data_IF_867439765871
#
_entry.id   IF_867439765871
#
_cell.length_a   1.000
_cell.length_b   1.000
_cell.length_c   1.000
_cell.angle_alpha   90.00
_cell.angle_beta   90.00
_cell.angle_gamma   90.00
#
_symmetry.space_group_name_H-M   'P 1'
#
loop_
_entity.id
_entity.type
_entity.pdbx_description
1 polymer ?
#
# COMPACT_ATOMS: atom_id res chain seq x y z
N UNK A 1 -19.37 8.17 -26.91
CA UNK A 1 -19.32 8.14 -25.44
C UNK A 1 -18.64 9.07 -24.75
N UNK A 2 -19.14 9.69 -24.11
CA UNK A 2 -18.38 10.94 -23.18
C UNK A 2 -17.08 10.47 -22.81
N UNK A 3 -15.66 10.69 -23.09
CA UNK A 3 -14.16 9.98 -22.37
C UNK A 3 -14.41 10.30 -20.76
N UNK A 4 -14.85 9.27 -20.20
CA UNK A 4 -14.74 9.29 -18.77
C UNK A 4 -13.16 9.56 -18.32
N UNK A 5 -12.95 11.02 -17.65
CA UNK A 5 -11.78 11.75 -17.74
C UNK A 5 -11.50 10.90 -16.19
N UNK A 6 -10.16 10.20 -16.11
CA UNK A 6 -9.55 9.50 -15.12
C UNK A 6 -9.36 10.28 -13.91
N UNK A 7 -8.88 9.94 -13.14
CA UNK A 7 -8.50 10.06 -12.11
C UNK A 7 -7.26 11.51 -11.91
N UNK A 8 -6.42 11.61 -12.85
CA UNK A 8 -5.38 12.36 -13.28
C UNK A 8 -6.21 13.11 -14.15
N UNK A 9 -7.24 13.77 -14.48
CA UNK A 9 -7.68 14.71 -15.11
C UNK A 9 -8.12 15.72 -14.00
N UNK A 10 -8.21 17.11 -14.43
CA UNK A 10 -8.40 18.45 -13.48
C UNK A 10 -9.50 18.14 -12.50
N UNK A 11 -10.99 17.68 -12.85
CA UNK A 11 -11.91 17.01 -11.65
C UNK A 11 -11.25 15.67 -11.00
N UNK A 12 -11.02 14.85 -11.88
CA UNK A 12 -10.42 13.48 -10.42
C UNK A 12 -9.36 14.42 -9.34
N UNK A 13 -8.27 15.12 -10.00
CA UNK A 13 -7.33 15.88 -9.14
C UNK A 13 -8.06 16.31 -7.83
N UNK A 14 -9.32 17.39 -8.15
CA UNK A 14 -10.05 18.09 -6.79
C UNK A 14 -10.63 17.23 -6.13
N UNK A 15 -11.70 16.28 -6.86
CA UNK A 15 -11.94 15.19 -6.13
C UNK A 15 -11.15 14.27 -5.17
N UNK A 16 -10.63 14.22 -6.05
CA UNK A 16 -9.15 13.07 -4.74
C UNK A 16 -8.42 13.80 -4.12
N UNK A 17 -7.90 15.18 -3.60
CA UNK A 17 -7.72 15.79 -2.85
C UNK A 17 -8.54 15.89 -1.64
N UNK A 18 -10.09 16.27 -2.48
CA UNK A 18 -10.97 16.52 -1.05
C UNK A 18 -10.79 15.18 -0.22
N UNK A 19 -11.00 13.47 -1.45
CA UNK A 19 -11.79 12.48 -0.54
C UNK A 19 -10.33 12.34 0.45
N UNK A 20 -9.05 12.63 0.01
CA UNK A 20 -7.67 12.06 0.51
C UNK A 20 -7.35 13.35 1.93
N UNK A 21 -7.81 14.51 1.73
CA UNK A 21 -8.16 15.24 2.84
C UNK A 21 -8.65 14.74 4.19
N UNK A 22 -9.54 14.31 3.75
CA UNK A 22 -11.08 14.03 4.46
C UNK A 22 -10.66 12.34 5.26
N UNK A 23 -10.04 11.50 4.34
CA UNK A 23 -9.65 10.27 4.82
C UNK A 23 -8.40 10.69 6.01
N UNK A 24 -7.57 11.33 5.84
CA UNK A 24 -6.38 11.56 6.43
C UNK A 24 -6.83 12.85 7.22
N UNK A 25 -7.35 13.25 7.59
CA UNK A 25 -7.85 14.72 8.52
C UNK A 25 -7.25 14.64 9.75
N UNK A 26 -7.31 13.56 10.59
CA UNK A 26 -7.05 13.61 11.71
C UNK A 26 -5.20 12.97 12.35
N UNK A 27 -5.10 12.28 11.31
CA UNK A 27 -3.37 12.13 11.32
C UNK A 27 -2.38 13.51 10.17
N UNK A 28 -3.19 13.72 9.26
CA UNK A 28 -2.67 14.67 8.38
C UNK A 28 -3.44 16.09 8.27
N UNK A 29 -3.41 17.43 8.87
CA UNK A 29 -4.22 17.98 9.33
C UNK A 29 -4.19 18.94 8.11
N UNK A 30 -3.18 19.14 7.15
CA UNK A 30 -2.77 19.84 6.23
C UNK A 30 -3.40 18.78 5.07
N UNK A 31 -3.57 17.92 5.13
CA UNK A 31 -3.86 16.85 3.73
C UNK A 31 -2.50 16.62 3.19
N UNK A 32 -2.48 15.65 1.99
CA UNK A 32 -1.60 14.83 1.36
C UNK A 32 -0.85 16.39 0.41
N UNK A 33 0.17 16.11 -0.10
CA UNK A 33 1.58 17.18 -1.23
C UNK A 33 0.95 16.75 -2.04
N UNK A 34 0.36 18.07 -2.56
CA UNK A 34 -0.15 17.66 -4.26
C UNK A 34 0.51 16.71 -5.13
N UNK A 35 1.67 16.20 -4.79
CA UNK A 35 2.53 15.24 -5.96
C UNK A 35 2.49 14.51 -5.16
N UNK A 36 1.85 13.86 -4.15
CA UNK A 36 1.39 12.53 -3.46
C UNK A 36 -0.15 12.45 -4.32
N UNK A 37 -1.26 13.28 -4.43
CA UNK A 37 -2.14 13.33 -5.04
C UNK A 37 -1.91 12.94 -6.69
N UNK A 38 -1.05 14.20 -7.07
CA UNK A 38 -0.94 13.37 -8.69
C UNK A 38 -0.34 11.83 -8.65
N UNK A 39 0.43 11.75 -8.32
CA UNK A 39 1.03 10.16 -8.22
C UNK A 39 0.03 9.00 -8.08
N UNK A 40 -0.85 9.51 -7.16
CA UNK A 40 -2.16 8.34 -6.36
C UNK A 40 -2.86 8.48 -7.98
N UNK A 41 -3.53 9.44 -8.32
CA UNK A 41 -4.29 10.05 -9.11
C UNK A 41 -3.47 8.99 -10.78
N UNK A 42 -2.28 8.73 -11.10
CA UNK A 42 -1.67 8.41 -11.79
C UNK A 42 -1.55 6.45 -11.74
N UNK A 43 -1.57 6.31 -10.14
CA UNK A 43 -1.84 4.42 -10.04
C UNK A 43 -2.94 4.15 -10.35
N UNK A 44 -4.32 5.32 -10.03
CA UNK A 44 -5.40 4.40 -10.10
C UNK A 44 -6.14 4.51 -11.58
N UNK A 45 -5.45 5.20 -12.53
CA UNK A 45 -5.37 5.43 -13.81
C UNK A 45 -4.75 4.55 -14.69
N UNK A 46 -3.87 3.17 -13.94
CA UNK A 46 -2.99 2.46 -14.20
C UNK A 46 -1.60 3.10 -14.94
N UNK A 47 -1.32 4.04 -14.65
CA UNK A 47 -0.08 4.85 -15.28
C UNK A 47 1.01 4.62 -14.29
N UNK A 48 2.19 3.66 -14.90
CA UNK A 48 3.57 3.96 -14.36
C UNK A 48 4.06 4.90 -14.07
N UNK A 49 4.89 4.59 -13.14
CA UNK A 49 5.47 5.92 -12.53
C UNK A 49 6.72 5.91 -12.13
N UNK A 50 7.50 7.08 -12.29
CA UNK A 50 8.71 7.25 -11.58
C UNK A 50 9.26 8.22 -11.03
N UNK A 51 8.92 8.09 -9.71
CA UNK A 51 8.72 9.34 -8.60
C UNK A 51 10.90 9.26 -7.98
N UNK A 52 10.64 10.58 -8.25
CA UNK A 52 12.30 11.24 -7.55
C UNK A 52 11.66 11.95 -6.39
N UNK A 53 12.14 12.33 -4.91
CA UNK A 53 11.42 12.74 -3.88
C UNK A 53 12.39 12.78 -2.36
N UNK A 54 13.20 13.50 -2.03
CA UNK A 54 14.07 13.66 -0.99
C UNK A 54 13.66 12.47 0.37
N UNK A 55 14.53 12.08 1.10
CA UNK A 55 14.40 11.78 2.21
C UNK A 55 13.62 12.55 3.55
N UNK A 56 12.74 11.88 3.58
CA UNK A 56 11.79 12.42 4.72
C UNK A 56 10.24 13.26 3.85
N UNK A 57 10.67 13.34 2.61
CA UNK A 57 9.49 14.16 1.83
C UNK A 57 8.34 13.03 1.85
N UNK A 58 7.76 11.90 2.36
CA UNK A 58 6.47 11.65 2.50
C UNK A 58 6.58 10.45 0.86
N UNK A 59 7.77 9.72 0.41
CA UNK A 59 7.38 8.78 -0.53
C UNK A 59 6.63 7.88 0.01
N UNK A 60 6.51 7.16 1.23
CA UNK A 60 5.98 6.36 1.47
C UNK A 60 4.48 6.13 0.78
N UNK A 61 3.87 7.15 1.72
CA UNK A 61 2.88 7.25 1.33
C UNK A 61 1.93 6.93 -0.13
N UNK A 62 2.68 7.02 -0.83
CA UNK A 62 2.30 6.49 -2.30
C UNK A 62 1.80 5.22 -2.57
N UNK A 63 2.80 3.98 -1.80
CA UNK A 63 1.88 3.14 -1.41
C UNK A 63 0.87 2.54 -0.61
N UNK A 64 0.47 3.50 -0.28
CA UNK A 64 -0.93 3.35 0.72
C UNK A 64 -2.14 4.12 0.45
N UNK A 65 -1.78 5.25 -0.06
CA UNK A 65 -2.81 6.13 -0.42
C UNK A 65 -3.89 5.59 -1.63
N UNK A 66 -3.56 5.35 -2.97
CA UNK A 66 -4.45 4.23 -3.62
C UNK A 66 -5.20 3.33 -2.95
N UNK A 67 -4.99 2.58 -2.30
CA UNK A 67 -5.61 1.34 -1.27
C UNK A 67 -6.46 1.96 -0.31
N UNK A 68 -6.35 3.24 0.01
CA UNK A 68 -7.33 4.22 1.05
C UNK A 68 -8.28 4.39 0.17
N UNK A 69 -8.11 4.53 -1.16
CA UNK A 69 -8.76 5.57 -2.02
C UNK A 69 -9.96 4.35 -2.35
N UNK A 70 -9.03 3.09 -3.20
CA UNK A 70 -9.59 1.86 -3.57
C UNK A 70 -10.66 1.32 -2.35
N UNK A 71 -10.09 1.22 -1.29
CA UNK A 71 -11.47 0.71 0.07
C UNK A 71 -12.51 1.71 0.09
N UNK A 72 -12.30 3.13 0.23
CA UNK A 72 -13.46 3.91 0.29
C UNK A 72 -14.29 4.07 -0.55
N UNK A 73 -13.59 4.12 -2.00
CA UNK A 73 -14.99 3.62 -3.12
C UNK A 73 -15.56 2.61 -3.19
N UNK A 74 -14.78 1.44 -2.55
CA UNK A 74 -15.80 -0.15 -2.45
C UNK A 74 -16.57 -0.21 -1.40
N UNK A 75 -16.50 1.11 -0.37
CA UNK A 75 -17.39 1.26 0.52
C UNK A 75 -18.70 2.29 0.34
N UNK A 76 -18.41 3.23 -0.26
CA UNK A 76 -19.55 4.23 -0.81
C UNK A 76 -19.11 4.24 -2.42
N UNK A 77 -20.51 3.53 -2.84
CA UNK A 77 -20.90 3.60 -4.05
C UNK A 77 -21.25 5.02 -4.83
N UNK A 78 -21.68 5.70 -4.44
CA UNK A 78 -22.43 7.09 -4.47
C UNK A 78 -20.73 7.83 -4.81
N UNK A 79 -19.59 7.74 -4.71
CA UNK A 79 -18.16 8.42 -4.78
C UNK A 79 -18.19 8.01 -6.43
N UNK A 80 -17.25 9.13 -7.02
CA UNK A 80 -17.00 9.06 -8.35
C UNK A 80 -16.32 8.47 -8.60
N UNK A 81 -15.92 7.55 -9.46
CA UNK A 81 -14.99 6.20 -9.65
C UNK A 81 -13.91 6.50 -11.00
N UNK A 82 -14.29 7.74 -12.10
CA UNK A 82 -13.43 7.88 -12.96
C UNK A 82 -12.88 6.84 -13.61
N UNK A 83 -13.39 5.80 -14.13
CA UNK A 83 -13.16 4.81 -14.78
C UNK A 83 -12.11 3.83 -13.90
N UNK A 84 -12.02 3.76 -12.69
CA UNK A 84 -11.48 2.99 -11.88
C UNK A 84 -12.29 1.54 -12.34
N UNK A 85 -11.33 0.11 -11.92
CA UNK A 85 -11.54 -0.76 -11.34
C UNK A 85 -11.14 -0.82 -10.04
N UNK A 86 -12.44 -1.21 -9.26
CA UNK A 86 -12.36 -1.26 -7.75
C UNK A 86 -12.29 -2.84 -7.36
N UNK A 87 -11.16 -3.31 -7.06
CA UNK A 87 -10.92 -4.62 -6.49
C UNK A 87 -11.47 -4.56 -4.87
N UNK A 88 -12.32 -5.85 -4.67
CA UNK A 88 -13.04 -6.43 -3.73
C UNK A 88 -11.83 -6.26 -2.64
N UNK A 89 -10.78 -6.65 -2.68
CA UNK A 89 -9.57 -6.63 -1.57
C UNK A 89 -8.22 -6.04 -2.22
N UNK A 90 -8.24 -4.45 -2.35
CA UNK A 90 -6.68 -3.86 -2.89
C UNK A 90 -5.89 -4.54 -2.38
N UNK A 91 -4.89 -4.80 -2.76
CA UNK A 91 -3.41 -5.09 -2.10
C UNK A 91 -2.56 -4.35 -3.12
N UNK A 92 -1.41 -4.09 -2.33
CA UNK A 92 -0.37 -3.57 -3.35
C UNK A 92 1.24 -4.40 -2.58
N UNK A 93 1.90 -4.77 -3.47
CA UNK A 93 2.93 -5.13 -3.48
C UNK A 93 4.21 -4.33 -3.53
N UNK A 94 5.05 -4.05 -2.47
CA UNK A 94 5.58 -3.19 -2.39
C UNK A 94 7.34 -4.10 -2.35
N UNK A 95 8.45 -3.80 -3.42
CA UNK A 95 9.50 -4.72 -3.61
C UNK A 95 10.43 -3.26 -3.31
N UNK A 96 11.47 -3.84 -2.29
CA UNK A 96 12.43 -2.94 -1.89
C UNK A 96 13.66 -3.39 -0.78
N UNK A 97 14.66 -2.74 -1.02
CA UNK A 97 15.77 -3.02 0.35
C UNK A 97 15.39 -3.44 1.42
N UNK A 98 15.16 -4.33 2.72
CA UNK A 98 14.77 -4.80 3.72
C UNK A 98 14.94 -3.43 4.80
N UNK A 99 15.87 -2.72 4.56
CA UNK A 99 16.12 -1.74 5.68
C UNK A 99 15.84 -0.29 5.53
N UNK A 100 15.29 -0.19 4.21
CA UNK A 100 14.15 1.00 3.74
C UNK A 100 12.56 0.39 4.28
N UNK A 101 12.29 -0.83 4.95
CA UNK A 101 11.01 -1.56 5.05
C UNK A 101 10.58 -1.50 6.31
N UNK A 102 12.01 -1.24 7.51
CA UNK A 102 11.69 -0.84 8.46
C UNK A 102 10.38 0.25 8.63
N UNK A 103 10.13 0.78 7.80
CA UNK A 103 9.24 1.73 7.87
C UNK A 103 7.80 1.50 7.42
N UNK A 104 7.46 0.19 7.24
CA UNK A 104 6.32 -0.48 6.65
C UNK A 104 6.10 -1.27 7.57
N UNK A 105 6.39 -1.83 8.41
CA UNK A 105 6.17 -3.19 9.02
C UNK A 105 5.07 -3.02 10.41
N UNK A 106 4.14 -2.48 10.18
CA UNK A 106 2.89 -3.41 10.89
C UNK A 106 2.87 -4.19 11.49
N UNK A 107 3.77 -4.42 12.95
CA UNK A 107 4.06 -5.56 13.47
C UNK A 107 2.12 -6.13 14.14
N UNK A 108 2.01 -7.41 13.48
CA UNK A 108 1.46 -8.39 13.97
C UNK A 108 2.34 -9.16 14.76
N UNK A 109 3.31 -9.39 15.20
CA UNK A 109 4.39 -10.55 15.53
C UNK A 109 5.18 -9.96 16.84
N UNK A 110 4.67 -10.22 17.86
CA UNK A 110 5.92 -10.20 19.00
C UNK A 110 7.15 -10.56 19.28
N UNK A 111 7.87 -10.58 18.09
CA UNK A 111 9.16 -10.88 17.66
C UNK A 111 10.02 -9.80 17.74
N UNK A 112 10.70 -10.05 19.05
CA UNK A 112 11.74 -8.63 19.38
C UNK A 112 13.19 -8.67 18.56
N UNK A 113 13.25 -7.96 17.59
CA UNK A 113 14.35 -7.43 17.41
C UNK A 113 14.31 -5.91 17.28
N UNK A 114 14.83 -5.58 18.22
CA UNK A 114 15.41 -4.25 18.73
C UNK A 114 16.07 -3.97 17.86
N UNK A 115 16.10 -2.81 16.89
CA UNK A 115 17.50 -2.16 16.54
C UNK A 115 17.17 -0.61 16.78
N UNK A 116 18.06 -0.26 16.85
CA UNK A 116 18.48 1.68 17.69
C UNK A 116 17.80 2.73 16.99
N UNK A 117 16.72 3.03 16.18
CA UNK A 117 16.41 3.78 14.46
C UNK A 117 14.68 3.64 14.94
N UNK A 118 13.82 3.24 16.38
CA UNK A 118 12.98 3.25 16.54
C UNK A 118 11.25 4.29 16.31
N UNK A 119 12.00 5.16 16.94
CA UNK A 119 10.66 6.77 17.05
C UNK A 119 10.23 7.10 15.20
N UNK A 120 10.35 6.94 14.26
CA UNK A 120 10.91 7.24 13.19
C UNK A 120 9.71 6.44 12.45
N UNK A 121 10.07 5.22 12.78
CA UNK A 121 9.61 3.90 12.28
C UNK A 121 8.17 3.85 12.47
N UNK A 122 7.72 3.80 13.95
CA UNK A 122 6.94 3.12 14.80
C UNK A 122 5.74 4.47 14.78
N UNK A 123 5.79 5.58 14.07
CA UNK A 123 4.89 6.48 13.62
C UNK A 123 4.06 6.38 12.03
N UNK A 124 4.55 6.34 11.09
CA UNK A 124 4.15 5.53 9.79
C UNK A 124 3.38 4.03 9.91
N UNK A 125 3.87 3.63 10.78
CA UNK A 125 3.53 2.17 11.38
C UNK A 125 1.65 2.56 12.06
N UNK A 126 1.83 3.05 13.13
CA UNK A 126 0.81 3.72 13.84
C UNK A 126 0.20 4.37 13.21
N UNK A 127 0.58 4.83 12.22
CA UNK A 127 -0.65 5.59 11.16
C UNK A 127 -1.10 4.69 10.19
N UNK A 128 -0.24 3.30 9.72
CA UNK A 128 -1.21 2.75 9.08
C UNK A 128 -2.49 1.96 9.69
N UNK A 129 -1.81 1.61 10.85
CA UNK A 129 -2.73 0.77 11.82
C UNK A 129 -4.17 1.69 12.23
N UNK A 130 -3.77 2.38 12.74
CA UNK A 130 -4.88 3.90 12.28
C UNK A 130 -5.95 3.95 11.16
N UNK A 131 -5.24 3.41 10.31
CA UNK A 131 -6.14 3.72 8.70
C UNK A 131 -6.55 2.49 8.79
N UNK A 132 -6.48 0.84 9.61
CA UNK A 132 -7.05 -0.05 9.03
C UNK A 132 -6.60 -0.90 7.86
N UNK A 133 -5.08 -0.41 7.69
CA UNK A 133 -4.24 -1.11 6.50
C UNK A 133 -3.67 -1.81 7.44
N UNK A 134 -3.83 -3.42 7.26
CA UNK A 134 -2.60 -4.37 7.12
C UNK A 134 -1.30 -4.76 6.70
N UNK A 135 -0.69 -4.81 6.63
CA UNK A 135 0.14 -5.78 5.70
C UNK A 135 1.03 -6.57 6.47
N UNK A 136 2.35 -7.42 6.25
CA UNK A 136 2.43 -8.66 6.03
C UNK A 136 4.36 -8.64 5.04
N UNK A 137 5.30 -8.69 5.83
CA UNK A 137 6.58 -8.95 5.37
C UNK A 137 7.15 -10.24 5.13
N UNK A 138 7.68 -10.74 3.78
CA UNK A 138 7.99 -12.14 3.13
C UNK A 138 9.61 -11.87 3.43
N UNK A 139 10.19 -12.03 3.87
CA UNK A 139 11.54 -12.35 4.79
C UNK A 139 11.77 -13.75 5.03
N UNK A 140 12.87 -14.37 4.52
CA UNK A 140 13.49 -15.70 4.66
C UNK A 140 13.39 -15.71 6.89
N UNK A 141 13.21 -14.89 7.25
CA UNK A 141 13.75 -15.35 8.62
C UNK A 141 12.04 -15.44 9.22
N UNK A 142 11.31 -14.11 8.52
CA UNK A 142 9.75 -13.84 9.00
C UNK A 142 8.99 -15.38 8.53
N UNK A 143 9.05 -15.75 7.31
CA UNK A 143 8.14 -16.81 6.61
C UNK A 143 8.29 -17.95 7.30
N UNK A 144 10.19 -18.23 7.86
CA UNK A 144 10.34 -19.66 8.32
C UNK A 144 9.79 -19.44 9.64
N UNK A 145 10.09 -18.27 10.24
CA UNK A 145 9.37 -18.45 11.74
C UNK A 145 7.87 -18.87 12.35
N UNK A 146 7.41 -17.66 11.15
CA UNK A 146 5.62 -17.95 10.87
C UNK A 146 5.60 -19.06 10.84
N UNK A 147 5.67 -20.39 9.71
CA UNK A 147 5.88 -22.01 9.13
C UNK A 147 6.11 -22.59 10.67
N UNK A 148 7.40 -22.50 11.27
CA UNK A 148 7.90 -23.41 12.24
C UNK A 148 7.42 -23.20 13.54
N UNK A 149 7.23 -21.86 14.13
CA UNK A 149 6.95 -21.71 15.31
C UNK A 149 5.18 -21.59 15.64
N UNK A 150 4.88 -20.49 14.84
CA UNK A 150 3.11 -20.51 14.24
C UNK A 150 2.33 -20.91 13.86
N UNK A 151 2.85 -21.94 12.76
CA UNK A 151 2.00 -23.20 12.26
C UNK A 151 1.52 -22.13 10.86
N UNK A 152 1.67 -20.93 10.89
CA UNK A 152 1.04 -20.06 9.76
C UNK A 152 1.85 -20.31 8.48
N UNK A 153 0.83 -20.03 7.27
CA UNK A 153 1.25 -19.75 5.98
C UNK A 153 1.30 -18.77 5.25
N UNK A 154 2.25 -17.64 5.88
CA UNK A 154 1.89 -16.04 4.89
C UNK A 154 2.08 -15.92 3.85
N UNK A 155 2.36 -16.96 2.73
CA UNK A 155 1.92 -17.25 1.20
C UNK A 155 0.77 -17.48 1.15
N UNK A 156 -0.40 -18.11 1.68
CA UNK A 156 -1.09 -18.49 1.62
C UNK A 156 -2.35 -17.07 2.47
N UNK A 157 -1.49 -16.54 3.33
CA UNK A 157 -2.58 -15.28 3.66
C UNK A 157 -2.28 -13.90 2.91
N UNK A 158 -1.25 -14.35 1.88
CA UNK A 158 -1.44 -12.80 0.64
C UNK A 158 -1.90 -13.75 -0.44
N UNK A 159 -2.31 -14.84 -0.35
CA UNK A 159 -2.71 -15.36 -1.62
C UNK A 159 -4.70 -15.10 -1.18
N UNK A 160 -4.68 -15.35 0.21
CA UNK A 160 -6.49 -15.17 0.33
C UNK A 160 -6.53 -13.39 0.57
N UNK A 161 -5.69 -12.73 0.52
CA UNK A 161 -6.13 -11.41 0.53
C UNK A 161 -5.88 -10.37 2.06
N UNK A 162 -5.40 -11.54 3.21
CA UNK A 162 -5.80 -11.13 4.16
C UNK A 162 -5.05 -10.07 4.47
N UNK A 163 -4.31 -9.33 3.45
CA UNK A 163 -3.11 -8.05 4.07
C UNK A 163 -3.16 -7.22 2.36
N UNK A 164 -3.46 -5.80 2.57
CA UNK A 164 -3.56 -4.99 1.89
C UNK A 164 -2.30 -4.48 1.33
N UNK A 165 -1.03 -4.35 1.71
CA UNK A 165 0.14 -4.27 1.36
C UNK A 165 1.09 -5.55 2.00
N UNK A 166 2.12 -5.86 1.22
CA UNK A 166 3.16 -7.21 0.97
C UNK A 166 4.33 -6.63 0.54
N UNK A 167 4.88 -7.01 1.01
CA UNK A 167 6.33 -5.98 1.35
C UNK A 167 7.25 -7.35 0.95
N UNK A 168 8.05 -7.12 -0.17
CA UNK A 168 8.96 -8.12 -0.95
C UNK A 168 10.54 -8.04 -0.65
N UNK A 169 11.48 -8.35 -0.32
CA UNK A 169 13.00 -8.51 -0.85
C UNK A 169 12.92 -8.40 -1.75
N UNK A 170 13.84 -7.87 -2.46
CA UNK A 170 13.89 -8.29 -4.13
C UNK A 170 14.27 -10.06 -3.94
N UNK A 171 15.23 -10.54 -3.62
CA UNK A 171 15.73 -11.68 -3.93
C UNK A 171 14.41 -13.15 -3.64
N UNK A 172 12.94 -11.96 -3.64
CA UNK A 172 12.11 -12.88 -3.63
C UNK A 172 11.09 -13.14 -4.35
N UNK A 173 11.70 -12.14 -5.39
CA UNK A 173 10.65 -12.35 -6.93
C UNK A 173 11.00 -13.40 -7.41
N UNK A 174 12.28 -14.30 -7.19
CA UNK A 174 12.19 -15.38 -7.78
C UNK A 174 11.86 -16.34 -7.05
N UNK A 175 10.40 -16.25 -6.13
CA UNK A 175 9.91 -17.72 -5.36
C UNK A 175 9.04 -17.89 -6.08
N UNK A 176 8.44 -18.91 -6.41
CA UNK A 176 7.38 -19.83 -7.22
C UNK A 176 6.03 -19.29 -6.85
N UNK A 177 5.85 -19.08 -5.40
CA UNK A 177 4.57 -18.94 -5.03
C UNK A 177 4.23 -17.11 -5.65
N UNK A 178 5.63 -16.12 -5.68
CA UNK A 178 5.09 -15.24 -6.48
C UNK A 178 4.64 -15.11 -7.97
N UNK A 179 5.05 -16.38 -8.45
CA UNK A 179 3.77 -16.69 -9.72
C UNK A 179 2.53 -16.60 -9.32
N UNK A 180 2.26 -17.01 -8.66
CA UNK A 180 0.97 -17.19 -8.63
C UNK A 180 0.08 -15.88 -7.88
N UNK A 181 0.80 -14.91 -6.78
CA UNK A 181 0.14 -14.25 -6.69
C UNK A 181 -0.17 -13.20 -7.75
N UNK A 182 1.21 -12.82 -8.64
CA UNK A 182 0.97 -12.06 -9.52
C UNK A 182 0.26 -12.24 -10.44
N UNK A 183 -0.47 -13.45 -10.65
CA UNK A 183 -1.74 -13.86 -11.31
C UNK A 183 -2.88 -14.22 -11.07
N UNK A 184 -3.28 -13.27 -9.72
CA UNK A 184 -4.19 -12.83 -8.65
C UNK A 184 -5.13 -12.21 -9.32
N UNK A 185 -5.74 -12.30 -10.07
CA UNK A 185 -7.14 -10.73 -10.21
C UNK A 185 -7.25 -10.05 -9.17
N UNK A 186 -7.41 -10.02 -8.12
CA UNK A 186 -7.70 -9.74 -6.59
C UNK A 186 -6.72 -8.76 -6.57
N UNK A 187 -5.66 -8.59 -7.12
CA UNK A 187 -4.03 -7.86 -6.50
C UNK A 187 -4.29 -6.42 -8.01
N UNK A 188 -3.65 -5.71 -7.03
CA UNK A 188 -3.77 -4.07 -8.00
C UNK A 188 -2.07 -4.20 -7.71
N UNK A 189 -1.21 -4.38 -8.85
CA UNK A 189 0.20 -4.45 -8.45
C UNK A 189 0.74 -2.71 -9.04
N UNK A 190 1.07 -1.99 -8.04
CA UNK A 190 1.63 -1.15 -8.21
C UNK A 190 3.20 -1.25 -8.06
N UNK A 191 3.70 -1.21 -8.64
CA UNK A 191 5.35 -0.90 -8.68
C UNK A 191 5.63 0.37 -8.57
N UNK A 192 7.16 0.63 -7.80
CA UNK A 192 8.25 1.28 -7.32
C UNK A 192 9.19 0.95 -7.36
#
# INVERSE_FOLDING_TARGET
>A
MAATSGWSSPAGLRDLKALLTRLLQHQWPQGPHDWQVKTTARILDGIDQFVVVACGGGKTAVSYLPILVLKELARDTSLPRYGVNVPADPVVLFIGPLSDLSIIQVSTTNSGCMNLTQPYLDSEVAEMKRMGIKDITLESGTVRNAREREGRDLWKEVLECEHSIVVLSPERLTHPSLGDILRNDRLVLTGH
#
